data_IF_448167171250
#
_entry.id   IF_448167171250
#
_cell.length_a   1.000
_cell.length_b   1.000
_cell.length_c   1.000
_cell.angle_alpha   90.00
_cell.angle_beta   90.00
_cell.angle_gamma   90.00
#
_symmetry.space_group_name_H-M   'P 1'
#
loop_
_entity.id
_entity.type
_entity.pdbx_description
1 polymer ?
#
# COMPACT_ATOMS: atom_id res chain seq x y z
N UNK A 1 56.16 -6.25 -70.14
CA UNK A 1 55.64 -5.94 -68.59
C UNK A 1 54.66 -6.86 -68.09
N UNK A 2 55.15 -7.15 -66.78
CA UNK A 2 56.54 -6.96 -66.23
C UNK A 2 56.09 -7.82 -64.16
N UNK A 3 56.69 -8.77 -63.97
CA UNK A 3 57.21 -9.30 -62.87
C UNK A 3 56.10 -10.01 -61.99
N UNK A 4 56.59 -11.49 -61.89
CA UNK A 4 56.68 -11.96 -60.79
C UNK A 4 55.75 -11.36 -59.02
N UNK A 5 55.57 -12.84 -58.52
CA UNK A 5 56.10 -13.08 -57.29
C UNK A 5 55.16 -13.58 -56.17
N UNK A 6 55.22 -14.66 -55.34
CA UNK A 6 55.07 -15.02 -54.35
C UNK A 6 53.98 -14.36 -52.84
N UNK A 7 53.35 -15.15 -52.28
CA UNK A 7 53.66 -14.80 -51.03
C UNK A 7 52.54 -14.20 -49.90
N UNK A 8 52.15 -14.47 -49.08
CA UNK A 8 52.04 -14.37 -47.26
C UNK A 8 49.97 -13.83 -47.25
N UNK A 9 50.02 -15.05 -46.52
CA UNK A 9 49.10 -14.74 -44.94
C UNK A 9 48.59 -13.07 -44.81
N UNK A 10 47.27 -13.57 -44.32
CA UNK A 10 47.08 -13.20 -43.03
C UNK A 10 45.18 -13.12 -42.63
N UNK A 11 44.78 -13.88 -42.22
CA UNK A 11 43.68 -14.28 -41.08
C UNK A 11 42.92 -12.69 -41.07
N UNK A 12 41.62 -13.13 -40.67
CA UNK A 12 40.60 -11.84 -40.25
C UNK A 12 39.00 -12.18 -39.78
N UNK A 13 38.87 -13.22 -38.73
CA UNK A 13 37.80 -13.42 -38.44
C UNK A 13 35.74 -14.03 -39.44
N UNK A 14 35.80 -14.95 -38.58
CA UNK A 14 34.79 -15.42 -38.86
C UNK A 14 33.66 -15.12 -38.88
N UNK A 15 32.41 -15.12 -39.96
CA UNK A 15 31.20 -14.51 -39.43
C UNK A 15 30.50 -15.37 -39.00
N UNK A 16 30.05 -15.73 -38.13
CA UNK A 16 29.17 -17.19 -37.16
C UNK A 16 28.25 -16.67 -37.56
N UNK A 17 27.24 -17.86 -37.69
CA UNK A 17 25.47 -17.80 -38.30
C UNK A 17 25.17 -17.38 -37.64
N UNK A 18 23.45 -17.11 -38.18
CA UNK A 18 22.72 -16.36 -37.19
C UNK A 18 21.47 -17.31 -37.43
N UNK A 19 20.89 -17.59 -35.90
CA UNK A 19 19.50 -17.68 -35.57
C UNK A 19 19.36 -19.40 -35.39
N UNK A 20 18.48 -20.19 -35.07
CA UNK A 20 17.57 -19.50 -33.89
C UNK A 20 17.78 -20.47 -32.80
N UNK A 21 17.72 -20.15 -31.92
CA UNK A 21 17.87 -20.97 -30.46
C UNK A 21 16.21 -21.06 -29.68
N UNK A 22 16.42 -22.32 -29.04
CA UNK A 22 15.05 -23.19 -28.89
C UNK A 22 14.32 -22.36 -27.97
N UNK A 23 13.25 -23.35 -27.97
CA UNK A 23 12.00 -22.85 -27.08
C UNK A 23 11.95 -23.24 -26.13
N UNK A 24 11.75 -22.28 -24.69
CA UNK A 24 11.02 -22.49 -23.98
C UNK A 24 11.04 -21.03 -22.60
N UNK A 25 10.55 -20.14 -23.23
CA UNK A 25 10.07 -18.87 -22.74
C UNK A 25 8.82 -19.52 -21.49
N UNK A 26 9.11 -19.74 -20.54
CA UNK A 26 7.63 -19.97 -19.39
C UNK A 26 8.20 -20.59 -18.19
N UNK A 27 8.72 -19.02 -17.45
CA UNK A 27 8.89 -18.63 -16.20
C UNK A 27 8.59 -17.38 -16.10
N UNK A 28 7.76 -16.57 -16.72
CA UNK A 28 7.01 -15.39 -16.39
C UNK A 28 6.41 -15.56 -15.21
N UNK A 29 7.22 -15.59 -13.76
CA UNK A 29 6.59 -15.09 -12.67
C UNK A 29 5.98 -13.90 -12.72
N UNK A 30 4.70 -13.70 -12.88
CA UNK A 30 3.76 -12.31 -12.99
C UNK A 30 3.99 -11.53 -11.25
N UNK A 31 5.01 -11.08 -11.52
CA UNK A 31 5.45 -10.20 -10.19
C UNK A 31 4.77 -9.13 -10.37
N UNK A 32 3.24 -9.22 -9.70
CA UNK A 32 2.34 -8.15 -9.62
C UNK A 32 2.82 -6.49 -9.35
N UNK A 33 2.66 -5.49 -9.90
CA UNK A 33 3.76 -4.68 -9.49
C UNK A 33 2.89 -3.94 -8.49
N UNK A 34 3.34 -3.91 -7.24
CA UNK A 34 2.57 -3.52 -6.30
C UNK A 34 3.42 -4.48 -4.59
N UNK A 35 4.23 -5.10 -4.51
CA UNK A 35 5.22 -5.30 -3.08
C UNK A 35 6.09 -4.90 -3.07
N UNK A 36 7.16 -3.93 -3.93
CA UNK A 36 8.49 -3.39 -3.19
C UNK A 36 8.37 -2.36 -2.29
N UNK A 37 7.34 -1.87 -2.09
CA UNK A 37 7.47 -0.03 -1.48
C UNK A 37 6.62 -0.30 0.11
N UNK A 38 6.90 -1.24 0.20
CA UNK A 38 6.58 -1.11 2.03
C UNK A 38 8.34 -0.57 3.27
N UNK A 39 8.30 0.39 2.34
CA UNK A 39 9.61 1.08 2.93
C UNK A 39 8.71 1.63 4.45
N UNK A 40 9.36 1.25 5.54
CA UNK A 40 8.99 1.59 6.80
C UNK A 40 8.89 2.60 7.08
N UNK A 41 8.32 3.19 8.25
CA UNK A 41 7.99 4.91 8.59
C UNK A 41 7.21 5.94 6.79
N UNK A 42 5.86 5.49 6.90
CA UNK A 42 5.65 6.74 6.25
C UNK A 42 4.82 6.16 4.93
N UNK A 43 3.77 5.52 5.27
CA UNK A 43 2.82 5.37 3.89
C UNK A 43 1.96 6.90 3.98
N UNK A 44 2.49 7.76 3.30
CA UNK A 44 2.06 8.97 3.29
C UNK A 44 1.00 8.77 2.16
N UNK A 45 0.27 7.92 1.55
CA UNK A 45 -0.70 7.88 0.99
C UNK A 45 -2.41 7.88 1.72
N UNK A 46 -3.58 8.60 1.48
CA UNK A 46 -4.41 8.32 1.31
C UNK A 46 -5.46 7.13 1.14
N UNK A 47 -5.23 6.43 2.17
CA UNK A 47 -5.95 4.81 1.44
C UNK A 47 -7.83 4.50 1.70
N UNK A 48 -8.39 4.33 0.69
CA UNK A 48 -9.44 3.69 0.52
C UNK A 48 -10.04 2.96 1.65
N UNK A 49 -11.32 2.24 2.22
CA UNK A 49 -11.37 1.90 3.63
C UNK A 49 -10.77 0.64 3.02
N UNK A 50 -10.80 -0.01 2.36
CA UNK A 50 -10.56 -1.51 1.16
C UNK A 50 -8.86 -1.78 1.45
N UNK A 51 -8.47 -0.50 0.74
CA UNK A 51 -6.80 -0.62 1.17
C UNK A 51 -6.17 -0.44 2.30
N UNK A 52 -6.99 0.55 3.24
CA UNK A 52 -6.91 0.59 4.87
C UNK A 52 -6.45 -0.76 5.31
N UNK A 53 -8.18 -1.24 5.39
CA UNK A 53 -7.64 -2.79 5.39
C UNK A 53 -6.76 -3.72 5.50
N UNK A 54 -6.25 -4.06 3.72
CA UNK A 54 -5.20 -4.37 3.68
C UNK A 54 -3.62 -3.74 4.39
N UNK A 55 -3.25 -2.54 4.21
CA UNK A 55 -2.01 -2.03 4.85
C UNK A 55 -2.07 -2.12 6.54
N UNK A 56 -2.94 -2.17 6.96
CA UNK A 56 -2.80 -2.49 8.48
C UNK A 56 -3.00 -3.43 8.70
N UNK A 57 -3.58 -4.64 8.31
CA UNK A 57 -3.55 -6.19 8.55
C UNK A 57 -1.82 -6.21 8.07
N UNK A 58 -1.44 -5.97 6.60
CA UNK A 58 0.14 -5.89 6.37
C UNK A 58 1.22 -5.49 7.77
N UNK A 59 0.79 -4.80 7.99
CA UNK A 59 1.30 -4.13 9.19
C UNK A 59 1.16 -4.71 10.68
N UNK A 60 0.04 -5.19 11.23
CA UNK A 60 -0.12 -6.11 12.42
C UNK A 60 0.67 -7.43 12.31
N UNK A 61 0.85 -7.59 10.82
CA UNK A 61 1.96 -8.99 10.36
C UNK A 61 3.14 -8.66 10.62
N UNK A 62 4.09 -7.51 10.83
CA UNK A 62 4.93 -6.78 11.27
C UNK A 62 5.57 -6.40 12.55
N UNK A 63 3.70 -6.70 13.45
CA UNK A 63 4.24 -6.42 14.83
C UNK A 63 3.77 -4.74 15.15
N UNK A 64 3.25 -4.27 14.20
CA UNK A 64 3.05 -2.92 14.19
C UNK A 64 1.36 -2.62 14.52
N UNK A 65 1.23 -1.48 15.06
CA UNK A 65 -0.33 -1.01 14.87
C UNK A 65 -0.51 0.80 14.52
N UNK A 66 -1.53 1.05 14.41
CA UNK A 66 -1.77 2.44 13.91
C UNK A 66 -1.50 3.05 15.16
N UNK A 67 -0.98 3.98 15.14
CA UNK A 67 -0.10 5.60 15.88
C UNK A 67 -1.74 6.56 15.89
N UNK A 68 -1.46 7.15 14.88
CA UNK A 68 -2.45 8.10 14.70
C UNK A 68 -3.39 7.68 13.16
N UNK A 69 -4.24 8.64 12.76
CA UNK A 69 -5.55 8.46 11.72
C UNK A 69 -5.90 9.80 11.53
N UNK A 70 -5.50 9.94 10.10
CA UNK A 70 -6.45 10.98 9.28
C UNK A 70 -7.36 10.16 8.89
N UNK A 71 -8.61 11.54 9.02
CA UNK A 71 -9.64 10.73 7.61
C UNK A 71 -10.27 12.08 7.02
N UNK A 72 -10.44 11.82 5.86
CA UNK A 72 -10.82 12.72 4.92
C UNK A 72 -12.10 12.12 4.40
N UNK A 73 -13.14 13.21 3.42
CA UNK A 73 -13.74 12.40 1.72
C UNK A 73 -12.82 12.48 0.82
N UNK A 74 -13.39 11.49 0.36
CA UNK A 74 -12.88 11.09 -1.36
C UNK A 74 -14.24 11.68 -2.26
N UNK A 75 -15.25 11.46 -1.79
CA UNK A 75 -16.62 12.13 -2.51
C UNK A 75 -17.68 12.41 -1.39
N UNK A 76 -18.31 13.45 -0.91
CA UNK A 76 -18.91 13.73 -0.21
C UNK A 76 -20.47 14.27 -1.03
N UNK A 77 -20.91 14.04 -2.31
CA UNK A 77 -22.03 13.86 -2.86
C UNK A 77 -23.16 12.80 -1.78
N UNK A 78 -24.44 13.49 -1.93
CA UNK A 78 -25.37 13.22 -1.12
C UNK A 78 -25.49 11.48 -1.43
N UNK A 79 -25.48 10.55 -0.79
CA UNK A 79 -25.62 9.29 -1.60
C UNK A 79 -24.64 8.45 -2.11
N UNK A 80 -23.65 8.97 -2.12
CA UNK A 80 -22.42 8.31 -2.83
C UNK A 80 -21.16 8.83 -2.06
N UNK A 81 -21.24 9.19 -0.50
CA UNK A 81 -20.03 9.20 0.58
C UNK A 81 -19.21 8.28 0.48
N UNK A 82 -17.77 8.57 0.29
CA UNK A 82 -16.71 7.62 -0.11
C UNK A 82 -15.39 8.39 1.15
N UNK A 83 -14.78 7.86 2.02
CA UNK A 83 -14.29 7.91 2.87
C UNK A 83 -12.55 7.27 2.87
N UNK A 84 -11.80 8.71 2.85
CA UNK A 84 -10.49 7.61 2.63
C UNK A 84 -9.46 8.04 4.37
N UNK A 85 -8.88 7.27 4.20
CA UNK A 85 -7.79 7.60 5.98
C UNK A 85 -6.58 7.12 5.41
N UNK A 86 -5.22 7.86 6.61
CA UNK A 86 -4.12 7.76 6.28
C UNK A 86 -3.58 7.40 7.90
N UNK A 87 -2.72 6.60 7.89
CA UNK A 87 -2.05 6.22 9.35
C UNK A 87 -0.40 6.38 9.58
N UNK A 88 -0.08 6.77 10.52
CA UNK A 88 1.06 6.55 10.97
C UNK A 88 0.89 5.38 12.07
N UNK A 89 2.44 4.39 12.05
CA UNK A 89 2.55 3.39 12.72
C UNK A 89 3.27 3.69 13.49
N UNK A 90 3.18 2.94 14.84
CA UNK A 90 4.11 2.26 16.13
C UNK A 90 4.54 1.10 16.40
N UNK A 91 5.28 0.41 17.09
CA UNK A 91 5.03 -1.04 17.36
C UNK A 91 3.71 -1.32 18.53
N UNK A 92 3.59 -2.37 17.88
CA UNK A 92 2.31 -3.27 18.79
C UNK A 92 2.78 -3.47 20.29
N UNK A 93 2.44 -2.92 21.67
CA UNK A 93 2.90 -3.91 22.71
C UNK A 93 2.35 -4.63 22.83
N UNK A 94 2.85 -6.08 23.51
CA UNK A 94 3.02 -7.11 23.55
C UNK A 94 0.78 -7.26 24.13
N UNK A 95 0.57 -8.66 23.12
CA UNK A 95 -1.03 -8.84 23.11
C UNK A 95 -2.12 -7.36 22.90
N UNK A 96 -1.49 -6.84 22.67
CA UNK A 96 -2.62 -5.62 22.09
C UNK A 96 -3.45 -6.05 21.32
N UNK A 97 -5.06 -5.75 21.70
CA UNK A 97 -5.76 -5.40 21.14
C UNK A 97 -6.21 -4.33 20.26
N UNK A 98 -6.61 -3.96 19.07
CA UNK A 98 -7.24 -2.60 17.95
C UNK A 98 -8.01 -2.86 17.28
N UNK A 99 -8.59 -1.81 17.20
CA UNK A 99 -9.55 -1.25 16.65
C UNK A 99 -9.40 -0.03 15.83
N UNK A 100 -9.98 -0.08 14.68
CA UNK A 100 -10.38 1.57 13.70
C UNK A 100 -11.36 1.54 12.93
N UNK A 101 -11.68 2.84 12.59
CA UNK A 101 -13.17 3.00 11.61
C UNK A 101 -13.02 4.32 11.55
N UNK A 102 -14.05 4.95 10.32
CA UNK A 102 -14.21 5.87 9.68
C UNK A 102 -15.60 6.09 9.38
N UNK A 103 -15.99 7.31 9.91
CA UNK A 103 -17.74 7.62 9.46
C UNK A 103 -17.95 8.64 9.68
N UNK A 104 -19.18 8.83 10.06
CA UNK A 104 -19.72 9.66 10.30
C UNK A 104 -20.06 9.51 11.56
N UNK A 105 -20.19 10.83 12.34
CA UNK A 105 -20.06 10.88 14.10
C UNK A 105 -20.79 9.56 14.88
N UNK A 106 -22.79 9.56 14.38
CA UNK A 106 -23.31 8.49 14.77
C UNK A 106 -22.96 7.06 14.58
N UNK A 107 -22.08 7.16 13.10
CA UNK A 107 -21.63 5.70 13.37
C UNK A 107 -20.58 5.14 13.95
N UNK A 108 -19.56 6.36 14.16
CA UNK A 108 -18.45 5.94 15.61
C UNK A 108 -18.62 5.88 16.74
N UNK A 109 -19.96 6.84 17.18
CA UNK A 109 -20.22 6.45 18.31
C UNK A 109 -20.84 5.14 18.97
N UNK A 110 -21.46 4.36 17.74
CA UNK A 110 -21.96 3.09 17.92
C UNK A 110 -20.66 2.05 18.12
N UNK A 111 -19.59 2.32 17.44
CA UNK A 111 -18.49 1.81 17.44
C UNK A 111 -17.87 1.66 18.51
N UNK A 112 -17.62 2.78 19.31
CA UNK A 112 -17.21 2.99 20.35
C UNK A 112 -18.06 2.25 21.82
N UNK A 113 -19.31 1.90 21.41
CA UNK A 113 -19.59 1.20 22.97
C UNK A 113 -19.57 -0.20 22.40
N UNK A 114 -19.44 -0.90 20.99
CA UNK A 114 -18.62 -1.86 20.63
C UNK A 114 -17.76 -2.23 20.94
N UNK A 115 -16.15 -1.17 20.95
CA UNK A 115 -15.25 -1.65 21.21
C UNK A 115 -14.92 -1.49 22.71
N UNK A 116 -15.53 -0.79 23.28
CA UNK A 116 -15.59 -0.62 25.19
C UNK A 116 -16.70 -1.93 25.86
N UNK A 117 -17.47 -2.50 24.92
CA UNK A 117 -17.67 -4.29 25.33
C UNK A 117 -16.78 -4.68 25.43
N UNK A 118 -16.09 -5.10 24.26
CA UNK A 118 -14.30 -6.42 24.28
C UNK A 118 -13.49 -5.22 24.95
N UNK A 119 -13.17 -4.14 26.42
CA UNK A 119 -12.39 -4.10 26.46
C UNK A 119 -11.38 -2.63 25.76
N UNK A 120 -11.78 -2.50 24.51
CA UNK A 120 -11.06 -1.88 23.90
C UNK A 120 -11.52 -0.20 24.48
N UNK A 121 -10.16 1.02 24.37
CA UNK A 121 -10.54 1.90 24.85
C UNK A 121 -10.09 3.13 23.40
N UNK A 122 -11.18 4.09 23.59
CA UNK A 122 -10.04 4.95 22.20
C UNK A 122 -9.45 5.95 22.93
N UNK A 123 -8.19 5.88 21.97
CA UNK A 123 -6.57 6.48 22.14
C UNK A 123 -6.27 7.11 21.23
N UNK A 124 -7.07 7.17 19.86
CA UNK A 124 -7.15 7.99 18.59
C UNK A 124 -8.35 8.65 18.43
N UNK A 125 -8.42 9.71 18.33
CA UNK A 125 -9.82 10.30 17.46
C UNK A 125 -9.32 11.60 16.57
N UNK A 126 -10.47 11.65 15.34
CA UNK A 126 -10.45 12.70 14.60
C UNK A 126 -11.38 13.30 14.25
N UNK A 127 -11.70 14.22 14.23
CA UNK A 127 -13.20 14.51 12.85
C UNK A 127 -12.59 15.99 11.89
N UNK A 128 -13.30 15.81 10.69
CA UNK A 128 -12.95 16.85 10.13
C UNK A 128 -14.42 17.05 9.18
N UNK A 129 -14.59 18.67 8.75
CA UNK A 129 -15.97 19.18 8.56
C UNK A 129 -16.09 19.41 7.05
N UNK A 130 -16.25 18.73 6.22
CA UNK A 130 -16.48 19.30 4.68
C UNK A 130 -17.13 21.05 5.07
N UNK A 131 -16.93 21.90 4.05
CA UNK A 131 -16.98 23.64 4.06
C UNK A 131 -18.23 23.25 3.29
N UNK A 132 -18.30 22.68 2.06
CA UNK A 132 -19.53 22.78 1.20
C UNK A 132 -20.73 22.36 1.84
N UNK A 133 -20.62 21.09 2.39
CA UNK A 133 -22.00 20.67 2.86
C UNK A 133 -22.37 20.22 4.06
N UNK A 134 -21.14 20.95 5.09
CA UNK A 134 -21.10 20.96 6.27
C UNK A 134 -21.38 19.50 7.05
N UNK A 135 -20.91 18.58 6.26
CA UNK A 135 -21.10 17.24 6.81
C UNK A 135 -19.32 17.09 7.36
N UNK A 136 -19.66 16.05 8.58
CA UNK A 136 -18.49 15.38 9.09
C UNK A 136 -18.27 13.89 9.02
N UNK A 137 -17.20 13.90 8.83
CA UNK A 137 -16.39 12.36 8.45
C UNK A 137 -15.40 12.68 10.03
N UNK A 138 -14.93 11.42 10.80
CA UNK A 138 -14.60 11.43 11.74
C UNK A 138 -13.78 10.12 11.45
N UNK A 139 -12.70 9.83 12.22
CA UNK A 139 -11.74 8.22 12.51
C UNK A 139 -11.79 8.37 13.75
N UNK A 140 -11.31 6.85 14.23
CA UNK A 140 -11.23 6.90 15.65
C UNK A 140 -10.07 5.40 15.85
N UNK A 141 -9.42 5.14 16.88
CA UNK A 141 -8.30 3.91 16.85
C UNK A 141 -8.85 3.73 18.50
N UNK A 142 -9.18 2.52 18.37
CA UNK A 142 -9.28 2.04 19.97
C UNK A 142 -8.54 0.63 20.16
N UNK A 143 -8.19 0.59 21.24
CA UNK A 143 -6.74 -0.38 21.47
C UNK A 143 -6.86 -0.69 23.36
N UNK A 144 -6.93 -1.86 23.49
CA UNK A 144 -6.88 -2.48 25.09
C UNK A 144 -6.49 -4.12 25.00
#
# INVERSE_FOLDING_TARGET
MGIDREDTKRAGKAIAMTATLMLLSGCMTHRPPGIDAYQTSGIDQWLTAADADKVVNAMAAKGMMPATIDCGFINNEPGQVAYASKFTWKRAPINTRYHWEIGDPTYLASKEVRANRVGLKRVFAKAVRDAATGQTVGCSIWAG
#
